data_IF_100353413009
#
_entry.id   IF_100353413009
#
_cell.length_a   1.000
_cell.length_b   1.000
_cell.length_c   1.000
_cell.angle_alpha   90.00
_cell.angle_beta   90.00
_cell.angle_gamma   90.00
#
_symmetry.space_group_name_H-M   'P 1'
#
loop_
_entity.id
_entity.type
_entity.pdbx_description
1 polymer ?
#
# COMPACT_ATOMS: atom_id res chain seq x y z
N UNK A 1 13.76 -8.01 -17.00
CA UNK A 1 14.38 -7.71 -16.13
C UNK A 1 13.84 -7.30 -14.84
N UNK A 2 14.22 -6.76 -13.53
CA UNK A 2 13.56 -6.45 -12.24
C UNK A 2 12.96 -5.47 -12.49
N UNK A 3 11.49 -5.03 -11.80
CA UNK A 3 10.64 -4.35 -11.68
C UNK A 3 11.21 -3.27 -10.69
N UNK A 4 11.43 -2.01 -11.18
CA UNK A 4 11.45 -1.10 -9.98
C UNK A 4 10.79 -0.71 -9.12
N UNK A 5 10.38 -0.68 -8.11
CA UNK A 5 9.06 -0.58 -6.74
C UNK A 5 9.78 0.10 -6.17
N UNK A 6 9.26 1.20 -5.60
CA UNK A 6 8.91 2.18 -4.30
C UNK A 6 7.62 2.23 -3.41
N UNK A 7 8.53 2.27 -1.97
CA UNK A 7 7.71 1.87 -1.08
C UNK A 7 6.88 2.81 -0.31
N UNK A 8 5.88 3.40 0.33
CA UNK A 8 5.46 4.30 0.92
C UNK A 8 5.10 3.36 2.39
N UNK A 9 5.40 4.00 3.54
CA UNK A 9 4.92 3.98 4.74
C UNK A 9 5.20 4.42 5.70
N UNK A 10 4.05 4.51 6.69
CA UNK A 10 4.78 5.30 8.08
C UNK A 10 4.98 4.90 9.17
N UNK A 11 4.53 3.53 9.45
CA UNK A 11 4.25 3.05 10.27
C UNK A 11 5.37 2.02 10.71
N UNK A 12 4.70 1.05 11.28
CA UNK A 12 5.48 -0.56 11.60
C UNK A 12 6.23 -1.07 10.55
N UNK A 13 5.45 -1.00 8.86
CA UNK A 13 5.92 -1.18 7.74
C UNK A 13 5.84 -2.86 7.17
N UNK A 14 4.95 -3.88 8.39
CA UNK A 14 4.65 -5.19 8.32
C UNK A 14 4.26 -5.41 6.75
N UNK A 15 3.53 -5.11 5.71
CA UNK A 15 3.41 -5.55 4.64
C UNK A 15 5.07 -4.95 3.78
N UNK A 16 5.98 -3.95 3.79
CA UNK A 16 6.67 -3.50 3.34
C UNK A 16 7.75 -5.11 3.67
N UNK A 17 8.17 -5.11 4.63
CA UNK A 17 8.83 -6.73 5.14
C UNK A 17 8.17 -7.74 4.83
N UNK A 18 6.98 -7.92 4.76
CA UNK A 18 6.62 -8.95 3.77
C UNK A 18 7.02 -8.81 2.15
N UNK A 19 7.06 -7.78 1.48
CA UNK A 19 7.20 -8.00 0.24
C UNK A 19 8.64 -8.06 0.36
N UNK A 20 10.04 -7.14 1.09
CA UNK A 20 11.54 -7.87 1.14
C UNK A 20 11.83 -9.16 1.47
N UNK A 21 10.37 -9.72 2.10
CA UNK A 21 10.92 -11.55 1.97
C UNK A 21 10.72 -12.10 1.05
N UNK A 22 9.86 -11.78 0.45
CA UNK A 22 9.02 -12.58 -1.10
C UNK A 22 10.22 -12.57 -1.89
N UNK A 23 10.65 -10.79 -2.26
CA UNK A 23 12.29 -10.65 -2.94
C UNK A 23 13.25 -11.47 -3.14
N UNK A 24 13.10 -11.54 -1.16
CA UNK A 24 14.53 -12.62 -0.97
C UNK A 24 13.96 -14.08 -1.07
N UNK A 25 13.55 -14.14 -1.03
CA UNK A 25 12.68 -16.17 -1.49
C UNK A 25 12.98 -16.27 -3.10
N UNK A 26 13.10 -15.43 -3.74
CA UNK A 26 13.07 -15.27 -5.31
C UNK A 26 11.54 -15.64 -5.77
N UNK A 27 10.42 -15.38 -5.07
CA UNK A 27 9.17 -15.15 -5.68
C UNK A 27 8.94 -13.80 -6.03
N UNK A 28 9.49 -12.93 -5.99
CA UNK A 28 8.91 -11.42 -7.11
C UNK A 28 10.11 -11.34 -7.80
N UNK A 29 10.34 -10.77 -9.36
CA UNK A 29 11.38 -10.33 -9.84
C UNK A 29 10.99 -9.56 -9.83
N UNK A 30 11.64 -8.72 -8.45
CA UNK A 30 11.19 -7.35 -8.27
C UNK A 30 12.75 -6.75 -7.24
N UNK A 31 12.92 -5.57 -7.37
CA UNK A 31 13.44 -4.92 -6.14
C UNK A 31 13.27 -3.24 -5.85
N UNK A 32 13.39 -3.35 -4.57
CA UNK A 32 12.45 -2.16 -4.10
C UNK A 32 13.69 -0.88 -4.05
N UNK A 33 13.92 0.36 -4.42
CA UNK A 33 14.73 1.02 -4.72
C UNK A 33 14.94 2.36 -3.54
N UNK A 34 13.86 2.54 -2.71
CA UNK A 34 13.33 3.45 -2.18
C UNK A 34 12.22 3.65 -1.10
N UNK A 35 12.52 3.81 -0.03
CA UNK A 35 11.25 3.70 1.04
C UNK A 35 10.99 5.35 1.17
N UNK A 36 9.82 5.52 1.14
CA UNK A 36 9.45 7.06 1.16
C UNK A 36 8.48 7.02 2.53
N UNK A 37 8.85 8.08 3.54
CA UNK A 37 7.85 8.36 4.63
C UNK A 37 7.53 9.98 5.16
N UNK A 38 6.81 9.77 5.57
CA UNK A 38 6.56 11.43 6.16
C UNK A 38 6.79 11.29 7.67
N UNK A 39 7.18 10.00 8.25
CA UNK A 39 7.60 9.94 9.71
C UNK A 39 8.76 9.52 9.42
N UNK A 40 10.13 10.38 10.28
CA UNK A 40 11.18 10.10 10.16
C UNK A 40 11.89 8.86 11.27
N UNK A 41 10.58 8.81 12.33
CA UNK A 41 10.81 7.47 13.19
C UNK A 41 10.08 6.24 13.05
N UNK A 42 9.67 6.07 12.00
CA UNK A 42 8.81 5.03 12.09
C UNK A 42 9.72 3.88 11.68
N UNK A 43 9.18 2.53 12.33
CA UNK A 43 9.88 1.23 12.02
C UNK A 43 10.11 0.55 10.75
N UNK A 44 9.67 0.90 10.12
CA UNK A 44 9.96 0.93 8.78
C UNK A 44 11.15 1.34 7.94
N UNK A 45 11.74 2.63 8.62
CA UNK A 45 13.07 3.17 8.18
C UNK A 45 14.57 2.39 8.55
N UNK A 46 13.65 1.92 9.80
CA UNK A 46 15.20 1.62 10.15
C UNK A 46 15.37 -0.31 9.61
N UNK A 47 13.93 -0.79 9.16
CA UNK A 47 13.65 -2.16 8.36
C UNK A 47 14.80 -1.44 6.85
N UNK A 48 14.39 -0.82 6.42
CA UNK A 48 15.29 -0.26 5.35
C UNK A 48 16.31 -0.34 5.07
N UNK A 49 16.64 0.38 6.41
CA UNK A 49 18.26 0.48 6.48
C UNK A 49 19.15 -0.56 6.57
N UNK A 50 18.50 -1.51 7.60
CA UNK A 50 19.29 -2.75 7.82
C UNK A 50 19.10 -3.31 6.60
N UNK A 51 18.11 -3.37 5.54
CA UNK A 51 18.28 -3.77 4.05
C UNK A 51 18.78 -2.91 2.71
N UNK A 52 19.71 -2.15 3.43
CA UNK A 52 20.50 -1.19 2.24
C UNK A 52 19.03 -0.46 1.24
N UNK A 53 18.18 -0.27 1.79
CA UNK A 53 17.32 0.12 0.67
C UNK A 53 16.96 2.16 0.99
N UNK A 54 17.41 3.14 0.21
CA UNK A 54 17.38 4.18 0.17
C UNK A 54 16.29 4.65 0.85
N UNK A 55 15.86 5.29 1.97
CA UNK A 55 14.86 6.43 2.80
C UNK A 55 15.01 7.51 2.50
N UNK A 56 13.75 8.30 1.83
CA UNK A 56 13.07 9.49 1.71
C UNK A 56 12.62 9.95 2.77
N UNK A 57 12.90 11.20 3.35
CA UNK A 57 11.70 11.70 4.41
C UNK A 57 10.75 12.78 3.85
N UNK A 58 9.37 12.51 3.43
CA UNK A 58 8.78 13.14 2.55
C UNK A 58 7.78 13.87 3.69
N UNK A 59 7.57 14.91 4.07
CA UNK A 59 6.61 15.35 5.13
C UNK A 59 6.79 16.92 4.87
N UNK A 60 5.59 17.82 5.29
CA UNK A 60 5.53 19.19 5.21
C UNK A 60 6.26 20.21 6.16
N UNK A 61 6.76 19.37 7.56
CA UNK A 61 8.02 20.27 8.04
C UNK A 61 8.96 20.07 6.91
N UNK A 62 9.86 19.41 6.12
CA UNK A 62 10.81 19.20 5.44
C UNK A 62 10.75 20.28 3.76
N UNK A 63 9.09 20.34 3.79
CA UNK A 63 8.70 20.89 2.39
C UNK A 63 7.24 21.10 2.35
N UNK A 64 7.47 22.34 3.34
CA UNK A 64 6.21 22.92 3.43
C UNK A 64 5.72 24.12 2.17
N UNK A 65 6.35 23.90 1.23
CA UNK A 65 5.42 24.44 0.06
C UNK A 65 5.23 23.31 -0.48
N UNK A 66 5.47 22.31 -0.99
CA UNK A 66 5.41 21.01 -1.92
C UNK A 66 4.16 21.18 -1.58
N UNK A 67 3.27 21.68 -2.27
CA UNK A 67 1.68 21.29 -2.17
C UNK A 67 1.09 20.47 -2.83
N UNK A 68 1.88 20.26 -4.55
CA UNK A 68 1.67 19.53 -5.35
C UNK A 68 2.71 18.04 -5.21
N UNK A 69 3.24 18.43 -4.33
CA UNK A 69 4.49 16.80 -4.37
C UNK A 69 5.16 17.09 -5.60
N UNK A 70 5.78 18.30 -6.16
CA UNK A 70 6.51 18.29 -7.01
C UNK A 70 7.94 17.91 -6.94
N UNK A 71 8.49 17.80 -5.59
CA UNK A 71 9.46 17.76 -5.34
C UNK A 71 9.66 16.07 -4.66
N UNK A 72 9.02 15.73 -4.57
CA UNK A 72 8.58 14.11 -4.71
C UNK A 72 8.36 13.46 -5.81
N UNK A 73 7.56 13.97 -6.96
CA UNK A 73 7.49 13.45 -7.87
C UNK A 73 8.92 13.92 -8.92
N UNK A 74 10.14 14.88 -9.06
CA UNK A 74 11.09 14.61 -9.48
C UNK A 74 12.16 13.34 -8.36
N UNK A 75 11.68 13.22 -7.20
CA UNK A 75 12.73 12.16 -6.48
C UNK A 75 12.37 11.09 -6.98
N UNK A 76 11.41 10.07 -7.16
CA UNK A 76 10.69 9.18 -7.81
C UNK A 76 11.18 9.14 -9.48
N UNK A 77 11.05 9.80 -10.25
CA UNK A 77 11.23 10.17 -11.69
C UNK A 77 12.90 9.40 -11.33
N UNK A 78 13.80 9.74 -10.71
CA UNK A 78 15.12 9.17 -10.58
C UNK A 78 15.48 8.07 -10.65
N UNK A 79 14.33 7.08 -10.23
CA UNK A 79 14.23 5.17 -10.10
C UNK A 79 13.85 4.81 -11.08
N UNK A 80 13.25 5.51 -12.06
CA UNK A 80 12.45 4.85 -13.01
C UNK A 80 11.41 3.73 -12.79
N UNK A 81 10.55 4.45 -11.78
CA UNK A 81 9.91 3.20 -11.02
C UNK A 81 8.63 2.94 -11.74
N UNK A 82 8.66 1.17 -12.07
CA UNK A 82 7.11 1.12 -12.47
C UNK A 82 6.17 0.35 -11.93
N UNK A 83 6.13 0.71 -10.15
CA UNK A 83 5.45 0.59 -9.42
C UNK A 83 5.49 1.03 -7.94
N UNK A 84 4.44 1.94 -7.67
CA UNK A 84 4.27 2.07 -6.33
C UNK A 84 3.70 1.34 -5.06
N UNK A 85 3.77 1.37 -3.98
CA UNK A 85 3.37 0.65 -2.99
C UNK A 85 3.54 1.46 -2.16
N UNK A 86 1.69 1.30 -1.61
CA UNK A 86 1.42 2.42 -0.78
C UNK A 86 0.78 1.12 1.04
N UNK A 87 2.06 0.73 1.18
CA UNK A 87 1.73 -0.03 2.35
C UNK A 87 1.96 0.48 3.95
N UNK A 88 0.76 0.89 4.56
CA UNK A 88 0.10 1.84 5.31
C UNK A 88 0.41 3.13 5.62
N UNK A 89 0.80 3.63 4.41
CA UNK A 89 1.09 5.29 3.84
C UNK A 89 0.07 6.29 4.37
N UNK A 90 -0.28 7.33 5.71
CA UNK A 90 -1.38 7.97 6.07
C UNK A 90 -1.01 9.03 5.71
N UNK A 91 -0.63 9.53 4.52
CA UNK A 91 -0.85 10.87 3.60
C UNK A 91 -1.33 10.40 2.36
N UNK A 92 -1.72 11.52 2.02
CA UNK A 92 -2.51 11.78 0.38
C UNK A 92 -1.59 12.01 -0.23
N UNK A 93 -1.69 11.22 -1.25
CA UNK A 93 -0.45 11.42 -2.59
C UNK A 93 -1.25 12.34 -3.32
N UNK A 94 -0.64 13.21 -3.71
CA UNK A 94 -0.90 14.81 -5.11
C UNK A 94 -1.84 13.50 -6.31
N UNK A 95 -2.45 14.80 -6.74
CA UNK A 95 -3.16 14.55 -7.98
C UNK A 95 -1.89 14.35 -9.34
N UNK A 96 -0.51 15.13 -9.15
CA UNK A 96 0.33 15.41 -9.61
C UNK A 96 0.88 13.65 -9.56
N UNK A 97 1.26 12.97 -8.79
CA UNK A 97 1.52 11.99 -8.90
C UNK A 97 0.74 10.57 -9.12
N UNK A 98 -0.67 10.73 -9.11
CA UNK A 98 -1.51 9.61 -9.13
C UNK A 98 -1.90 9.76 -10.57
N UNK A 99 -1.51 10.81 -11.24
CA UNK A 99 -1.64 11.35 -12.93
C UNK A 99 -0.57 11.10 -13.56
N UNK A 100 0.44 11.01 -13.13
CA UNK A 100 2.16 10.57 -13.68
C UNK A 100 1.77 9.26 -13.22
N UNK A 101 2.17 8.35 -12.56
CA UNK A 101 1.95 7.17 -12.17
C UNK A 101 0.42 6.34 -12.27
N UNK A 102 -0.70 7.42 -13.42
CA UNK A 102 -1.33 5.87 -13.38
C UNK A 102 -1.33 4.59 -13.42
N UNK A 103 -2.56 3.87 -12.78
CA UNK A 103 -2.08 2.35 -12.93
C UNK A 103 -0.83 1.93 -12.54
N UNK A 104 -0.41 2.47 -11.48
CA UNK A 104 1.15 2.22 -11.01
C UNK A 104 1.28 2.40 -9.48
N UNK A 105 0.07 2.80 -9.02
CA UNK A 105 0.69 2.50 -7.29
C UNK A 105 -0.99 1.63 -6.92
N UNK A 106 -0.39 0.88 -6.29
CA UNK A 106 -0.98 0.25 -5.01
C UNK A 106 -1.52 0.63 -3.54
N UNK A 107 -2.33 0.55 -3.11
CA UNK A 107 -2.75 0.29 -1.87
C UNK A 107 -3.35 -0.71 -1.68
N UNK A 108 -2.86 -1.20 -0.15
CA UNK A 108 -3.90 -2.12 1.05
C UNK A 108 -4.02 -1.71 1.83
N UNK A 109 -5.68 -1.73 1.70
CA UNK A 109 -6.24 -1.05 3.04
C UNK A 109 -7.43 -2.40 3.33
N UNK A 110 -7.10 -2.03 4.82
CA UNK A 110 -7.29 -3.44 5.75
C UNK A 110 -8.83 -3.73 6.34
N UNK A 111 -9.45 -3.18 5.10
CA UNK A 111 -11.05 -3.16 4.80
C UNK A 111 -12.06 -4.15 3.79
N UNK A 112 -12.92 -4.22 3.83
CA UNK A 112 -13.65 -4.54 2.67
C UNK A 112 -14.78 -3.34 2.01
N UNK A 113 -13.58 -2.21 0.94
CA UNK A 113 -13.87 -1.64 0.62
C UNK A 113 -15.04 -1.64 -0.63
N UNK A 114 -16.05 -0.83 -0.05
CA UNK A 114 -15.69 0.66 0.50
C UNK A 114 -16.71 0.76 1.67
N UNK A 115 -16.40 -0.35 2.26
CA UNK A 115 -17.02 -0.18 3.49
C UNK A 115 -15.88 -0.05 4.68
N UNK A 116 -15.62 1.41 5.07
CA UNK A 116 -14.41 1.68 6.33
C UNK A 116 -13.51 2.12 5.49
N UNK A 117 -13.85 2.22 3.78
CA UNK A 117 -12.46 3.29 3.47
C UNK A 117 -12.81 5.29 3.16
N UNK A 118 -11.67 5.60 3.00
CA UNK A 118 -12.01 7.22 3.10
C UNK A 118 -11.24 7.83 3.99
N UNK A 119 -11.19 8.99 4.36
CA UNK A 119 -10.36 9.71 4.77
C UNK A 119 -10.83 9.55 6.46
N UNK A 120 -10.05 9.09 7.04
CA UNK A 120 -9.77 8.78 8.31
C UNK A 120 -9.77 7.89 8.79
N UNK A 121 -10.13 6.85 7.84
CA UNK A 121 -10.04 5.65 8.54
C UNK A 121 -8.98 4.72 7.56
N UNK A 122 -8.57 4.02 8.98
CA UNK A 122 -6.28 3.60 8.76
C UNK A 122 -6.32 3.15 9.75
N UNK A 123 -5.32 2.39 9.86
CA UNK A 123 -4.92 1.03 10.67
C UNK A 123 -5.56 0.42 11.76
N UNK A 124 -5.47 1.09 13.34
CA UNK A 124 -5.99 0.15 14.47
C UNK A 124 -8.07 0.75 14.11
N UNK A 125 -7.69 1.96 13.52
CA UNK A 125 -9.30 2.63 13.24
C UNK A 125 -10.25 1.64 12.90
N UNK A 126 -9.60 1.11 11.46
CA UNK A 126 -10.74 0.43 10.83
C UNK A 126 -11.41 -0.40 11.77
N UNK A 127 -10.40 -1.09 12.26
CA UNK A 127 -10.78 -2.58 13.17
C UNK A 127 -11.36 -2.28 14.40
N UNK A 128 -11.76 -0.88 15.12
CA UNK A 128 -12.47 -0.19 16.02
C UNK A 128 -13.81 -0.23 15.57
N UNK A 129 -13.97 0.16 14.22
CA UNK A 129 -15.21 0.74 13.73
C UNK A 129 -15.80 -0.67 13.42
N UNK A 130 -15.03 -1.76 12.62
CA UNK A 130 -15.47 -3.21 12.48
C UNK A 130 -15.97 -3.63 13.76
N UNK A 131 -15.57 -3.92 14.83
CA UNK A 131 -15.49 -4.08 16.05
C UNK A 131 -17.06 -3.24 17.03
N UNK A 132 -16.80 -2.23 16.86
CA UNK A 132 -18.46 -1.31 17.44
C UNK A 132 -19.56 -1.55 16.58
N UNK A 133 -19.43 -1.88 15.15
CA UNK A 133 -20.55 -2.24 14.45
C UNK A 133 -20.71 -3.76 14.64
N UNK A 134 -20.13 -4.44 15.20
CA UNK A 134 -20.37 -5.52 15.37
C UNK A 134 -20.44 -6.36 14.04
N UNK A 135 -19.86 -6.07 12.97
CA UNK A 135 -19.65 -7.34 11.95
C UNK A 135 -19.26 -8.08 12.04
N UNK A 136 -19.74 -9.52 10.99
CA UNK A 136 -19.45 -10.61 11.67
C UNK A 136 -18.77 -11.14 9.92
N UNK A 137 -18.00 -9.92 9.55
CA UNK A 137 -16.85 -9.87 8.14
C UNK A 137 -16.78 -8.74 8.39
N UNK A 138 -14.89 -9.07 7.89
CA UNK A 138 -14.04 -8.15 7.93
C UNK A 138 -12.72 -9.12 6.71
N UNK A 139 -11.96 -7.79 6.14
CA UNK A 139 -11.18 -8.47 5.40
C UNK A 139 -10.09 -7.27 5.06
N UNK A 140 -8.97 -7.64 4.04
CA UNK A 140 -8.47 -6.68 2.97
C UNK A 140 -8.69 -6.24 1.34
N UNK A 141 -8.29 -4.95 1.26
CA UNK A 141 -8.52 -4.70 -0.12
C UNK A 141 -7.11 -3.88 -0.77
N UNK A 142 -6.72 -4.66 -2.13
CA UNK A 142 -5.76 -3.93 -2.78
C UNK A 142 -6.29 -3.38 -3.96
N UNK A 143 -5.77 -2.22 -4.16
CA UNK A 143 -6.50 -1.25 -5.27
C UNK A 143 -5.66 -0.55 -5.48
N UNK A 144 -6.00 -0.23 -7.21
CA UNK A 144 -5.09 0.79 -7.60
C UNK A 144 -6.02 2.70 -6.78
N UNK A 145 -4.74 3.41 -7.16
CA UNK A 145 -4.86 4.72 -6.23
C UNK A 145 -5.22 5.55 -7.44
N UNK A 146 -6.13 6.29 -7.07
CA UNK A 146 -6.73 7.32 -8.01
C UNK A 146 -6.93 8.59 -6.96
N UNK A 147 -7.30 9.69 -7.55
CA UNK A 147 -7.38 10.96 -6.82
C UNK A 147 -8.10 11.21 -5.51
N UNK A 148 -9.25 10.14 -5.41
CA UNK A 148 -9.69 10.36 -3.83
C UNK A 148 -8.79 9.32 -3.03
N UNK A 149 -9.41 9.69 -1.87
CA UNK A 149 -9.18 7.92 -0.85
C UNK A 149 -9.78 6.41 -1.24
N UNK A 150 -9.67 5.82 -1.11
CA UNK A 150 -10.03 4.19 -1.30
C UNK A 150 -11.01 4.26 -2.06
N UNK A 151 -10.78 4.97 -3.50
CA UNK A 151 -12.26 5.15 -4.07
C UNK A 151 -11.75 4.54 -5.86
N UNK A 152 -10.31 3.93 -5.72
CA UNK A 152 -10.14 3.40 -7.46
C UNK A 152 -10.11 1.95 -7.46
N UNK A 153 -10.02 1.87 -8.61
CA UNK A 153 -10.23 0.07 -9.22
C UNK A 153 -9.63 -1.29 -7.91
N UNK A 154 -10.90 -1.91 -7.74
CA UNK A 154 -10.20 -2.87 -6.96
C UNK A 154 -9.47 -4.06 -7.55
N UNK A 155 -8.55 -4.59 -7.30
CA UNK A 155 -7.79 -5.33 -7.99
C UNK A 155 -7.69 -6.77 -7.22
N UNK A 156 -7.62 -6.81 -5.68
CA UNK A 156 -8.36 -8.03 -5.25
C UNK A 156 -8.46 -7.32 -3.79
N UNK A 157 -9.40 -8.31 -3.19
CA UNK A 157 -10.43 -8.45 -1.90
C UNK A 157 -10.75 -9.59 -1.35
N UNK A 158 -10.25 -10.04 -0.31
CA UNK A 158 -10.33 -11.21 0.43
C UNK A 158 -11.30 -11.26 2.13
N UNK A 159 -12.21 -11.76 2.09
CA UNK A 159 -13.05 -11.32 3.16
C UNK A 159 -12.47 -12.94 4.00
N UNK A 160 -12.85 -12.16 5.86
CA UNK A 160 -12.43 -13.12 6.40
C UNK A 160 -13.65 -13.30 7.52
N UNK A 161 -14.07 -13.98 8.20
CA UNK A 161 -14.99 -14.39 9.15
C UNK A 161 -14.66 -14.22 10.63
N UNK A 162 -15.49 -13.78 11.37
CA UNK A 162 -15.20 -12.85 12.18
C UNK A 162 -16.25 -13.22 13.36
N UNK A 163 -15.69 -14.14 14.56
CA UNK A 163 -16.90 -14.32 15.73
C UNK A 163 -17.09 -13.34 16.94
N UNK A 164 -17.74 -13.39 17.31
CA UNK A 164 -18.20 -12.13 18.28
C UNK A 164 -17.49 -12.72 19.65
N UNK A 165 -16.37 -13.01 19.84
CA UNK A 165 -15.27 -12.91 20.83
C UNK A 165 -14.20 -11.86 20.47
N UNK A 166 -13.87 -11.80 19.32
CA UNK A 166 -12.98 -10.61 18.94
C UNK A 166 -13.43 -9.61 18.94
N UNK A 167 -12.09 -8.84 19.62
CA UNK A 167 -12.04 -7.60 19.62
C UNK A 167 -11.13 -7.15 18.75
N UNK A 168 -11.02 -5.71 18.36
CA UNK A 168 -10.50 -4.87 17.45
C UNK A 168 -8.70 -5.13 17.32
N UNK A 169 -7.57 -5.84 18.26
CA UNK A 169 -6.56 -6.25 18.52
C UNK A 169 -6.47 -7.55 17.52
N UNK A 170 -7.55 -8.18 17.82
CA UNK A 170 -7.69 -9.82 17.00
C UNK A 170 -8.12 -9.83 15.66
N UNK A 171 -9.07 -8.95 15.43
CA UNK A 171 -9.49 -8.51 13.84
C UNK A 171 -8.17 -8.26 13.36
N UNK A 172 -7.53 -7.14 13.94
CA UNK A 172 -6.22 -6.42 13.14
C UNK A 172 -5.17 -7.30 13.10
N UNK A 173 -5.31 -8.34 13.86
CA UNK A 173 -4.40 -9.47 13.52
C UNK A 173 -4.66 -10.25 12.31
N UNK A 174 -5.67 -10.85 12.37
CA UNK A 174 -6.42 -11.74 11.44
C UNK A 174 -6.28 -11.08 9.87
N UNK A 175 -6.66 -9.38 9.92
CA UNK A 175 -6.67 -8.77 8.65
C UNK A 175 -5.31 -8.75 8.08
N UNK A 176 -4.84 -8.56 8.82
CA UNK A 176 -3.02 -8.47 8.57
C UNK A 176 -2.19 -9.39 7.91
N UNK A 177 -2.99 -10.94 8.45
CA UNK A 177 -2.34 -12.02 7.86
C UNK A 177 -2.85 -11.75 6.03
N UNK A 178 -4.21 -11.70 5.68
CA UNK A 178 -4.95 -11.46 4.43
C UNK A 178 -4.21 -10.18 4.05
N UNK A 179 -3.97 -9.23 4.86
CA UNK A 179 -2.95 -7.71 3.39
C UNK A 179 -1.31 -8.61 3.19
N UNK A 180 -0.86 -9.50 3.36
CA UNK A 180 0.27 -9.93 3.68
C UNK A 180 0.27 -11.04 2.67
N UNK A 181 -1.03 -11.56 2.31
CA UNK A 181 -1.41 -12.94 1.20
C UNK A 181 -1.36 -11.93 0.08
N UNK A 182 -2.71 -11.27 0.35
CA UNK A 182 -3.20 -10.59 -1.51
C UNK A 182 -2.69 -9.45 -1.63
N UNK A 183 -1.53 -8.73 -0.59
CA UNK A 183 -0.60 -7.66 -0.89
C UNK A 183 0.32 -8.35 -1.92
N UNK A 184 1.12 -9.70 -1.94
CA UNK A 184 1.99 -10.05 -2.18
C UNK A 184 1.67 -10.89 -3.62
N UNK A 185 0.13 -11.49 -3.92
CA UNK A 185 -0.47 -11.76 -5.02
C UNK A 185 -0.67 -10.74 -6.24
N UNK A 186 -0.91 -9.40 -5.36
CA UNK A 186 -1.23 -8.28 -6.46
C UNK A 186 -0.25 -7.76 -6.95
N UNK A 187 1.24 -7.59 -6.56
CA UNK A 187 2.75 -7.22 -6.67
C UNK A 187 3.12 -8.37 -7.61
N UNK A 188 2.53 -9.41 -7.21
CA UNK A 188 3.28 -10.61 -8.15
C UNK A 188 2.58 -10.50 -9.51
N UNK A 189 1.40 -10.10 -9.44
CA UNK A 189 0.27 -9.99 -10.84
C UNK A 189 1.11 -8.90 -11.62
N UNK A 190 1.15 -8.08 -10.75
CA UNK A 190 1.79 -6.63 -11.99
C UNK A 190 3.63 -7.04 -12.34
N UNK A 191 4.15 -8.18 -11.41
CA UNK A 191 5.65 -7.93 -11.82
C UNK A 191 5.70 -8.75 -13.01
N UNK A 192 4.68 -9.67 -12.63
CA UNK A 192 4.48 -10.94 -14.27
C UNK A 192 3.84 -10.35 -15.19
N UNK A 193 3.33 -9.22 -15.46
CA UNK A 193 2.68 -8.39 -16.86
C UNK A 193 1.31 -8.92 -16.88
N UNK A 194 0.82 -9.55 -15.68
CA UNK A 194 -0.80 -9.98 -15.81
C UNK A 194 -1.77 -9.15 -15.81
N UNK A 195 -1.80 -7.87 -15.30
CA UNK A 195 -2.17 -6.73 -15.35
C UNK A 195 -2.45 -6.03 -16.35
N UNK A 196 -4.00 -5.91 -17.00
CA UNK A 196 -3.76 -4.87 -18.20
C UNK A 196 -4.94 -3.81 -17.81
N UNK A 197 -4.87 -2.50 -19.01
CA UNK A 197 -6.01 -1.88 -18.97
C UNK A 197 -6.50 -1.59 -20.46
N UNK A 198 -7.81 -1.47 -20.42
CA UNK A 198 -8.60 -1.77 -21.81
C UNK A 198 -9.86 -0.45 -21.28
N UNK A 199 -9.59 1.09 -21.83
CA UNK A 199 -10.31 1.99 -22.03
C UNK A 199 -10.73 2.34 -20.43
N UNK A 200 -9.89 2.00 -19.58
CA UNK A 200 -9.95 2.32 -18.41
C UNK A 200 -10.85 1.09 -17.60
N UNK A 201 -10.96 -0.15 -18.15
CA UNK A 201 -10.92 -1.11 -17.54
C UNK A 201 -9.94 -2.01 -17.04
N UNK A 202 -9.67 -2.78 -16.57
CA UNK A 202 -8.89 -3.56 -15.13
C UNK A 202 -9.44 -4.62 -15.99
N UNK A 203 -8.06 -5.18 -16.59
CA UNK A 203 -8.44 -6.73 -16.65
C UNK A 203 -7.25 -8.01 -16.89
N UNK A 204 -7.50 -8.91 -16.09
CA UNK A 204 -6.56 -9.94 -15.31
C UNK A 204 -6.16 -10.66 -16.62
N UNK A 205 -4.72 -11.29 -16.98
CA UNK A 205 -4.64 -12.20 -17.72
C UNK A 205 -4.18 -13.32 -16.72
N UNK A 206 -4.99 -14.76 -16.98
CA UNK A 206 -4.76 -15.93 -16.29
C UNK A 206 -3.48 -16.25 -16.93
#
# INVERSE_FOLDING_TARGET
>A
MKKSIVVFASGTGSNFKNIIEKIKLHRLNAQINLLVSNNSNCKAIDFAKINNIETYIYNSKRYPNDLNQDVLLQKLNRYKVDLILLAGYMKKISKSITRFYKYKILNIHPSLLPKYGGKGFYGIKVHEEVYKNQDRKSGATVHFVDENYDTGPILLQKEISLSSSEDSLAIAKKVLDIEHEIYFQAVSMFCNDKIHWNKGKLLIKE
#
